data_IF_177297362163
#
_entry.id   IF_177297362163
#
_cell.length_a   1.000
_cell.length_b   1.000
_cell.length_c   1.000
_cell.angle_alpha   90.00
_cell.angle_beta   90.00
_cell.angle_gamma   90.00
#
_symmetry.space_group_name_H-M   'P 1'
#
loop_
_entity.id
_entity.type
_entity.pdbx_description
1 polymer ?
#
# COMPACT_ATOMS: atom_id res chain seq x y z
N UNK A 1 -1.93 18.72 -0.98
CA UNK A 1 -2.34 20.53 -0.67
C UNK A 1 -1.98 21.16 1.10
N UNK A 2 -2.30 19.82 1.77
CA UNK A 2 -1.87 19.90 3.14
C UNK A 2 0.02 19.98 3.46
N UNK A 3 0.47 19.04 2.68
CA UNK A 3 1.93 18.89 2.91
C UNK A 3 2.52 20.76 2.39
N UNK A 4 1.41 21.65 1.88
CA UNK A 4 2.08 22.72 1.43
C UNK A 4 2.72 22.49 0.03
N UNK A 5 2.54 21.78 -0.59
CA UNK A 5 2.79 21.71 -2.16
C UNK A 5 2.09 22.80 -2.75
N UNK A 6 3.01 23.34 -3.37
CA UNK A 6 2.54 24.66 -4.58
C UNK A 6 1.37 24.52 -5.56
N UNK A 7 2.60 23.76 -6.41
CA UNK A 7 2.28 23.35 -7.90
C UNK A 7 1.61 21.82 -7.89
N UNK A 8 0.45 21.67 -8.00
CA UNK A 8 0.10 20.21 -8.30
C UNK A 8 -0.71 19.54 -9.45
N UNK A 9 -0.02 18.99 -10.14
CA UNK A 9 -0.42 18.55 -11.79
C UNK A 9 -1.28 17.15 -11.31
N UNK A 10 -2.42 17.00 -12.19
CA UNK A 10 -2.97 15.90 -12.07
C UNK A 10 -2.95 15.22 -13.85
N UNK A 11 -2.38 13.78 -14.08
CA UNK A 11 -2.01 13.09 -14.80
C UNK A 11 -3.00 11.95 -14.81
N UNK A 12 -4.21 11.95 -15.96
CA UNK A 12 -4.93 10.95 -15.87
C UNK A 12 -5.64 10.62 -17.35
N UNK A 13 -5.55 9.31 -17.52
CA UNK A 13 -5.98 8.76 -19.35
C UNK A 13 -7.21 9.21 -19.84
N UNK A 14 -8.45 9.14 -18.24
CA UNK A 14 -9.87 9.25 -18.17
C UNK A 14 -10.14 10.21 -17.43
N UNK A 15 -10.50 11.09 -18.14
CA UNK A 15 -10.74 12.70 -17.35
C UNK A 15 -12.22 12.11 -16.98
N UNK A 16 -13.17 11.48 -16.16
CA UNK A 16 -14.50 11.52 -16.27
C UNK A 16 -14.85 13.11 -15.09
N UNK A 17 -16.38 13.36 -14.81
CA UNK A 17 -16.59 14.59 -14.63
C UNK A 17 -16.47 14.46 -12.94
N UNK A 18 -16.38 13.55 -11.87
CA UNK A 18 -16.09 13.19 -10.89
C UNK A 18 -14.45 13.80 -10.25
N UNK A 19 -13.51 12.85 -11.52
CA UNK A 19 -12.43 13.32 -11.21
C UNK A 19 -12.04 15.00 -11.46
N UNK A 20 -12.46 15.47 -12.46
CA UNK A 20 -12.69 16.75 -12.72
C UNK A 20 -13.19 17.31 -11.66
N UNK A 21 -14.25 17.43 -11.00
CA UNK A 21 -14.89 18.32 -10.25
C UNK A 21 -14.54 17.82 -8.80
N UNK A 22 -13.73 16.69 -8.28
CA UNK A 22 -12.85 16.79 -6.78
C UNK A 22 -11.44 17.46 -7.35
N UNK A 23 -10.89 17.22 -8.61
CA UNK A 23 -9.66 18.12 -8.70
C UNK A 23 -9.97 19.65 -8.65
N UNK A 24 -11.38 20.20 -9.51
CA UNK A 24 -11.86 21.30 -8.98
C UNK A 24 -11.73 22.07 -7.21
N UNK A 25 -12.05 20.78 -6.66
CA UNK A 25 -13.02 20.88 -5.47
C UNK A 25 -12.22 21.61 -4.36
N UNK A 26 -10.55 21.08 -4.63
CA UNK A 26 -9.21 21.34 -4.03
C UNK A 26 -8.39 21.64 -4.37
N UNK A 27 -8.85 22.91 -5.38
CA UNK A 27 -8.20 23.74 -6.36
C UNK A 27 -6.93 23.30 -7.36
N UNK A 28 -6.67 22.24 -8.04
CA UNK A 28 -5.87 21.85 -8.70
C UNK A 28 -6.25 22.59 -9.95
N UNK A 29 -5.48 22.94 -10.75
CA UNK A 29 -5.38 23.52 -12.19
C UNK A 29 -4.95 22.87 -13.11
N UNK A 30 -3.55 22.31 -12.98
CA UNK A 30 -2.89 21.94 -13.99
C UNK A 30 -3.55 20.52 -13.96
N UNK A 31 -4.51 20.17 -14.87
CA UNK A 31 -5.10 19.30 -15.57
C UNK A 31 -4.75 18.21 -17.06
N UNK A 32 -3.76 16.87 -16.85
CA UNK A 32 -3.64 16.84 -18.29
C UNK A 32 -4.40 15.30 -18.23
N UNK A 33 -4.81 15.61 -19.26
CA UNK A 33 -5.77 13.65 -20.24
C UNK A 33 -4.32 12.84 -21.24
N UNK A 34 -3.68 12.30 -20.21
CA UNK A 34 -2.44 11.66 -20.48
C UNK A 34 -2.33 10.51 -19.26
N UNK A 35 -1.82 9.54 -19.96
CA UNK A 35 -1.38 7.99 -18.60
C UNK A 35 0.17 7.32 -19.23
N UNK A 36 0.03 5.98 -19.00
CA UNK A 36 1.43 5.37 -18.80
C UNK A 36 2.56 5.95 -18.92
N UNK A 37 3.36 5.39 -19.46
CA UNK A 37 4.77 5.67 -19.31
C UNK A 37 5.16 6.95 -19.76
N UNK A 38 4.18 7.20 -21.24
CA UNK A 38 4.33 8.62 -21.52
C UNK A 38 3.88 9.86 -20.63
N UNK A 39 2.47 9.96 -19.82
CA UNK A 39 2.79 10.55 -18.33
C UNK A 39 3.89 10.89 -17.75
N UNK A 40 4.41 9.86 -16.97
CA UNK A 40 5.65 9.43 -16.33
C UNK A 40 7.11 10.62 -17.05
N UNK A 41 7.12 10.29 -18.32
CA UNK A 41 8.09 11.07 -18.82
C UNK A 41 8.04 12.48 -18.97
N UNK A 42 6.71 12.76 -19.36
CA UNK A 42 6.45 14.25 -19.82
C UNK A 42 6.45 15.11 -18.41
N UNK A 43 6.19 14.50 -17.21
CA UNK A 43 5.53 14.62 -15.60
C UNK A 43 7.58 15.27 -15.42
N UNK A 44 8.21 14.38 -15.73
CA UNK A 44 9.29 14.40 -15.56
C UNK A 44 10.86 15.39 -16.30
N UNK A 45 10.67 15.36 -17.75
CA UNK A 45 11.14 16.31 -18.21
C UNK A 45 10.20 17.22 -19.25
N UNK A 46 9.42 17.02 -19.44
CA UNK A 46 8.26 18.31 -19.94
C UNK A 46 7.90 19.48 -18.70
N UNK A 47 7.49 18.74 -18.11
CA UNK A 47 6.74 19.16 -16.95
C UNK A 47 7.61 20.25 -15.81
N UNK A 48 9.20 19.20 -15.32
CA UNK A 48 10.14 19.07 -14.70
C UNK A 48 9.45 19.53 -12.90
N UNK A 49 8.82 18.32 -13.10
CA UNK A 49 8.05 18.14 -11.25
C UNK A 49 9.13 17.50 -10.40
N UNK A 50 8.93 17.67 -9.06
CA UNK A 50 9.86 17.16 -8.24
C UNK A 50 9.71 16.30 -7.49
N UNK A 51 8.57 15.91 -7.81
CA UNK A 51 8.06 14.51 -7.77
C UNK A 51 6.60 13.62 -8.27
N UNK A 52 6.80 12.73 -8.47
CA UNK A 52 5.70 11.68 -9.07
C UNK A 52 5.05 11.22 -8.19
N UNK A 53 3.97 10.83 -7.79
CA UNK A 53 3.00 9.98 -6.95
C UNK A 53 1.99 9.26 -7.48
N UNK A 54 1.45 7.89 -7.09
CA UNK A 54 0.29 7.45 -7.30
C UNK A 54 0.27 6.14 -7.89
N UNK A 55 -0.74 5.56 -7.99
CA UNK A 55 -0.39 4.70 -8.14
C UNK A 55 -0.51 4.40 -9.76
N UNK A 56 -0.07 2.86 -10.65
CA UNK A 56 -0.23 2.73 -12.05
C UNK A 56 -0.38 1.00 -12.42
N UNK A 57 -0.51 1.35 -13.56
CA UNK A 57 0.08 -0.39 -14.06
C UNK A 57 1.97 -0.40 -14.17
N UNK A 58 1.64 -1.82 -14.89
CA UNK A 58 3.28 -1.96 -14.74
C UNK A 58 4.18 -1.31 -15.68
N UNK A 59 3.79 -0.70 -16.52
CA UNK A 59 4.48 0.41 -17.62
C UNK A 59 4.83 1.43 -16.98
N UNK A 60 3.52 2.32 -15.75
CA UNK A 60 4.26 3.09 -15.27
C UNK A 60 4.79 2.89 -14.12
N UNK A 61 4.72 1.47 -13.41
CA UNK A 61 6.03 1.26 -12.33
C UNK A 61 7.45 1.12 -13.05
N UNK A 62 7.49 0.84 -14.45
CA UNK A 62 8.72 0.36 -14.81
C UNK A 62 9.26 1.97 -15.52
N UNK A 63 8.27 2.57 -15.91
CA UNK A 63 8.50 4.36 -16.24
C UNK A 63 9.50 4.79 -15.28
N UNK A 64 8.52 4.55 -13.84
CA UNK A 64 9.06 5.79 -12.53
C UNK A 64 10.09 4.97 -11.81
N UNK A 65 10.78 3.61 -12.07
CA UNK A 65 12.06 3.46 -11.99
C UNK A 65 13.03 4.01 -12.93
N UNK A 66 12.57 4.12 -14.34
CA UNK A 66 13.61 4.83 -15.47
C UNK A 66 13.72 6.38 -15.09
N UNK A 67 13.19 7.25 -14.39
CA UNK A 67 12.98 8.42 -14.44
C UNK A 67 13.78 8.78 -12.76
N UNK A 68 14.05 7.44 -12.12
CA UNK A 68 14.11 7.62 -10.36
C UNK A 68 15.39 8.16 -10.10
N UNK A 69 15.86 9.71 -9.55
CA UNK A 69 17.21 9.90 -9.78
C UNK A 69 16.97 11.29 -10.55
N UNK A 70 16.01 11.16 -11.73
CA UNK A 70 15.73 12.47 -12.55
C UNK A 70 14.85 13.35 -11.41
N UNK A 71 13.97 12.74 -10.94
CA UNK A 71 12.32 13.10 -10.41
C UNK A 71 12.32 12.24 -8.94
N UNK A 72 11.80 13.08 -7.64
CA UNK A 72 11.50 12.21 -6.68
C UNK A 72 10.19 10.97 -7.04
N UNK A 73 10.51 9.78 -7.16
CA UNK A 73 9.27 9.07 -6.64
C UNK A 73 9.33 8.49 -5.41
N UNK A 74 7.97 7.89 -5.62
CA UNK A 74 7.34 7.69 -3.85
C UNK A 74 7.98 6.17 -3.63
N UNK A 75 8.57 5.73 -2.71
CA UNK A 75 9.29 4.60 -2.13
C UNK A 75 8.57 3.22 -2.04
N UNK A 76 7.55 3.16 -3.09
CA UNK A 76 7.00 1.67 -2.71
C UNK A 76 6.82 1.43 -4.53
N UNK A 77 7.12 0.42 -3.98
CA UNK A 77 6.62 -0.86 -6.26
C UNK A 77 5.09 -0.90 -5.87
N UNK A 78 4.96 -0.34 -6.83
CA UNK A 78 3.22 -0.60 -7.73
C UNK A 78 3.16 -2.53 -8.02
N UNK A 79 2.20 -2.91 -7.40
CA UNK A 79 2.05 -3.93 -7.65
C UNK A 79 0.92 -4.73 -7.87
N UNK A 80 0.46 -5.79 -8.13
CA UNK A 80 -1.13 -6.35 -7.36
C UNK A 80 -1.70 -5.60 -6.57
N UNK A 81 -2.84 -5.25 -6.04
CA UNK A 81 -2.90 -5.49 -4.83
C UNK A 81 -3.38 -6.91 -3.97
N UNK A 82 -3.30 -6.72 -2.56
CA UNK A 82 -3.30 -7.97 -1.31
C UNK A 82 -3.77 -7.66 -0.46
N UNK A 83 -4.48 -8.57 0.16
CA UNK A 83 -5.17 -8.61 1.35
C UNK A 83 -4.19 -9.98 2.35
N UNK A 84 -4.45 -9.84 3.28
CA UNK A 84 -3.85 -11.07 4.12
C UNK A 84 -4.87 -11.02 5.54
N UNK A 85 -5.71 -11.51 5.97
CA UNK A 85 -6.60 -11.49 6.92
C UNK A 85 -5.99 -12.59 7.93
N UNK A 86 -6.25 -12.28 8.92
CA UNK A 86 -5.64 -13.34 10.12
C UNK A 86 -7.00 -13.30 11.18
N UNK A 87 -7.78 -14.60 10.89
CA UNK A 87 -9.21 -14.67 11.43
C UNK A 87 -8.87 -16.38 12.57
N UNK A 88 -9.88 -16.02 13.19
CA UNK A 88 -10.30 -17.12 14.14
C UNK A 88 -11.09 -18.00 14.58
N UNK A 89 -11.45 -18.71 15.18
CA UNK A 89 -12.91 -19.58 15.70
C UNK A 89 -14.04 -18.42 15.62
N UNK A 90 -13.80 -17.32 16.40
CA UNK A 90 -14.72 -16.55 16.77
C UNK A 90 -15.23 -15.66 15.57
N UNK A 91 -14.31 -15.38 14.72
CA UNK A 91 -14.42 -14.67 13.22
C UNK A 91 -15.71 -15.38 12.37
N UNK A 92 -16.18 -14.66 11.93
CA UNK A 92 -17.52 -14.87 11.19
C UNK A 92 -17.10 -15.27 9.47
N UNK A 93 -17.13 -16.10 9.01
CA UNK A 93 -16.62 -17.01 8.03
C UNK A 93 -17.04 -16.13 6.88
N UNK A 94 -18.79 -15.41 6.67
CA UNK A 94 -19.51 -14.33 5.61
C UNK A 94 -18.17 -13.07 5.73
N UNK A 95 -17.67 -12.53 6.69
CA UNK A 95 -16.50 -11.07 6.99
C UNK A 95 -15.51 -11.93 6.11
N UNK A 96 -14.77 -13.08 6.36
CA UNK A 96 -13.52 -13.32 5.69
C UNK A 96 -13.46 -13.89 4.18
N UNK A 97 -14.55 -14.39 3.70
CA UNK A 97 -15.39 -14.52 2.07
C UNK A 97 -15.12 -13.78 1.58
N UNK A 98 -15.83 -12.14 2.53
CA UNK A 98 -16.29 -10.51 1.28
C UNK A 98 -15.10 -10.00 0.89
N UNK A 99 -14.09 -10.08 2.61
CA UNK A 99 -13.01 -9.16 2.59
C UNK A 99 -11.83 -9.97 1.62
N UNK A 100 -12.20 -11.25 1.16
CA UNK A 100 -11.48 -11.85 0.23
C UNK A 100 -11.82 -11.99 -0.84
N UNK A 101 -13.11 -11.69 -1.62
CA UNK A 101 -13.53 -11.70 -2.71
C UNK A 101 -13.48 -10.12 -3.25
N UNK A 102 -13.77 -9.16 -2.25
CA UNK A 102 -13.33 -7.99 -2.01
C UNK A 102 -11.83 -7.32 -3.04
N UNK A 103 -11.08 -8.43 -2.69
CA UNK A 103 -9.67 -8.30 -2.93
C UNK A 103 -9.53 -8.61 -4.63
N UNK A 104 -10.18 -9.75 -4.45
CA UNK A 104 -9.61 -10.80 -5.37
C UNK A 104 -10.55 -10.21 -7.03
N UNK A 105 -11.81 -9.66 -6.69
CA UNK A 105 -12.22 -8.58 -7.93
C UNK A 105 -11.26 -7.69 -8.71
N UNK A 106 -10.59 -7.50 -8.04
CA UNK A 106 -9.85 -6.04 -8.20
C UNK A 106 -9.37 -6.45 -9.55
N UNK A 107 -8.53 -7.33 -9.42
CA UNK A 107 -7.51 -7.86 -10.78
C UNK A 107 -7.13 -8.92 -10.49
N UNK A 108 -7.10 -9.81 -11.54
CA UNK A 108 -6.65 -11.52 -11.90
C UNK A 108 -5.07 -11.97 -11.11
N UNK A 109 -4.82 -10.73 -10.50
CA UNK A 109 -3.40 -11.05 -10.05
C UNK A 109 -3.39 -10.45 -8.75
N UNK A 110 -4.35 -10.23 -8.36
CA UNK A 110 -4.65 -10.03 -7.07
C UNK A 110 -4.65 -11.01 -6.00
N UNK A 111 -3.45 -10.78 -4.97
CA UNK A 111 -3.20 -12.04 -3.44
C UNK A 111 -4.37 -11.77 -2.30
N UNK A 112 -4.52 -13.00 -2.32
CA UNK A 112 -5.74 -13.18 -1.20
C UNK A 112 -5.31 -14.38 -0.22
N UNK A 113 -5.39 -14.01 1.16
CA UNK A 113 -4.72 -14.74 2.23
C UNK A 113 -5.43 -14.61 3.41
N UNK A 114 -5.58 -16.00 3.74
CA UNK A 114 -5.97 -16.40 5.27
C UNK A 114 -4.70 -17.21 5.99
N UNK A 115 -4.33 -16.49 7.33
CA UNK A 115 -4.12 -16.94 7.72
C UNK A 115 -4.74 -17.38 8.99
N UNK A 116 -4.79 -18.71 10.09
CA UNK A 116 -5.58 -19.19 11.08
C UNK A 116 -5.15 -20.31 11.52
N UNK A 117 -5.35 -20.48 12.10
CA UNK A 117 -5.18 -21.17 13.70
C UNK A 117 -6.45 -22.25 13.86
N UNK A 118 -7.84 -22.32 12.65
CA UNK A 118 -8.82 -22.86 13.12
C UNK A 118 -9.08 -23.85 11.84
N UNK A 119 -8.89 -24.88 11.84
CA UNK A 119 -8.89 -25.39 10.26
C UNK A 119 -10.69 -25.86 10.08
N UNK A 120 -11.53 -26.05 10.95
CA UNK A 120 -12.87 -25.83 10.79
C UNK A 120 -13.19 -24.40 9.60
N UNK A 121 -12.79 -23.29 10.06
CA UNK A 121 -12.81 -22.15 9.34
C UNK A 121 -12.16 -22.32 7.94
N UNK A 122 -10.91 -23.10 7.40
CA UNK A 122 -10.40 -22.97 6.70
C UNK A 122 -11.44 -24.74 5.84
N UNK A 123 -12.03 -25.08 6.11
CA UNK A 123 -13.03 -26.14 5.18
C UNK A 123 -13.82 -25.38 4.97
N UNK A 124 -14.75 -25.04 5.98
CA UNK A 124 -15.44 -24.19 5.30
C UNK A 124 -15.59 -22.81 4.63
N UNK A 125 -14.18 -21.82 4.68
CA UNK A 125 -13.77 -21.13 3.54
C UNK A 125 -14.38 -21.83 2.25
N UNK A 126 -13.09 -23.01 1.90
CA UNK A 126 -12.78 -23.92 0.83
C UNK A 126 -14.08 -24.22 0.44
N UNK A 127 -15.18 -24.63 1.26
CA UNK A 127 -16.19 -25.26 0.76
C UNK A 127 -17.51 -23.70 0.00
N UNK A 128 -17.52 -22.63 0.98
CA UNK A 128 -18.17 -22.07 0.22
C UNK A 128 -18.22 -20.55 -0.60
N UNK A 129 -16.63 -20.53 -1.05
CA UNK A 129 -15.82 -19.22 -1.32
C UNK A 129 -16.41 -19.05 -2.53
N UNK A 130 -16.35 -20.11 -3.47
CA UNK A 130 -16.57 -20.28 -5.03
C UNK A 130 -18.01 -20.46 -5.31
N UNK A 131 -18.77 -20.92 -4.08
CA UNK A 131 -20.37 -20.59 -4.31
C UNK A 131 -21.03 -18.93 -4.05
N UNK A 132 -20.55 -18.39 -3.05
CA UNK A 132 -20.80 -17.05 -2.90
C UNK A 132 -20.06 -16.24 -4.17
N UNK A 133 -18.93 -16.80 -5.05
CA UNK A 133 -18.81 -16.08 -6.47
C UNK A 133 -19.68 -15.93 -7.30
N UNK A 134 -20.40 -16.95 -7.41
CA UNK A 134 -21.42 -17.80 -8.65
C UNK A 134 -22.59 -16.18 -9.07
N UNK A 135 -22.88 -15.69 -8.21
CA UNK A 135 -24.02 -14.10 -8.73
C UNK A 135 -23.24 -13.48 -8.34
N UNK A 136 -21.55 -12.91 -8.33
CA UNK A 136 -21.32 -11.21 -8.64
C UNK A 136 -20.67 -11.29 -9.89
N UNK A 137 -20.75 -9.92 -10.13
CA UNK A 137 -20.83 -9.47 -11.50
C UNK A 137 -19.22 -9.74 -11.97
N UNK A 138 -18.37 -9.47 -11.21
CA UNK A 138 -16.62 -9.75 -10.94
C UNK A 138 -16.41 -11.48 -11.06
N UNK A 139 -17.11 -12.30 -10.85
CA UNK A 139 -17.23 -13.57 -10.58
C UNK A 139 -15.69 -14.55 -11.48
N UNK A 140 -15.85 -14.14 -12.61
CA UNK A 140 -14.56 -14.72 -13.72
C UNK A 140 -13.19 -14.19 -13.18
N UNK A 141 -13.18 -12.68 -12.82
CA UNK A 141 -11.47 -12.31 -12.25
C UNK A 141 -11.23 -12.72 -10.58
N UNK A 142 -12.50 -12.84 -10.29
CA UNK A 142 -12.55 -13.13 -8.65
C UNK A 142 -11.73 -14.48 -8.61
N UNK A 143 -12.38 -15.25 -9.57
CA UNK A 143 -12.09 -16.91 -9.65
C UNK A 143 -11.24 -17.32 -9.84
N UNK A 144 -10.23 -16.52 -10.80
CA UNK A 144 -8.94 -16.74 -11.56
C UNK A 144 -7.97 -16.55 -10.43
N UNK A 145 -8.10 -14.91 -9.69
CA UNK A 145 -7.17 -14.67 -8.78
C UNK A 145 -7.49 -15.64 -7.29
N UNK A 146 -8.34 -15.92 -7.09
CA UNK A 146 -8.51 -17.21 -5.98
C UNK A 146 -7.90 -18.51 -6.01
N UNK A 147 -8.12 -18.67 -7.53
CA UNK A 147 -7.31 -19.72 -7.56
C UNK A 147 -5.37 -20.08 -8.31
N UNK A 148 -5.34 -18.82 -8.72
CA UNK A 148 -4.09 -18.65 -8.78
C UNK A 148 -3.24 -17.97 -8.67
N UNK A 149 -3.37 -16.92 -7.06
CA UNK A 149 -3.08 -16.56 -5.86
C UNK A 149 -3.53 -16.09 -4.93
N UNK A 150 -4.41 -17.23 -4.60
CA UNK A 150 -5.52 -17.41 -3.59
C UNK A 150 -4.26 -18.57 -2.45
N UNK A 151 -4.14 -17.81 -0.92
CA UNK A 151 -3.45 -18.66 -0.02
C UNK A 151 -3.93 -19.15 1.43
N UNK A 152 -4.24 -19.99 1.81
CA UNK A 152 -4.25 -20.32 2.94
C UNK A 152 -3.34 -21.46 4.03
N UNK A 153 -3.19 -20.45 4.73
CA UNK A 153 -1.62 -20.77 5.83
C UNK A 153 -2.78 -21.40 6.88
N UNK A 154 -2.26 -22.20 7.68
CA UNK A 154 -2.68 -23.16 9.14
C UNK A 154 -1.14 -22.75 10.14
N UNK A 155 -1.30 -22.17 10.68
CA UNK A 155 -0.68 -21.55 11.97
C UNK A 155 -0.62 -22.48 12.87
N UNK A 156 0.39 -23.24 13.52
CA UNK A 156 0.10 -23.92 14.84
C UNK A 156 -0.26 -23.09 16.23
N UNK A 157 0.27 -21.78 15.80
CA UNK A 157 1.07 -21.31 17.31
C UNK A 157 0.62 -19.42 16.57
N UNK A 158 0.82 -18.85 17.58
CA UNK A 158 0.79 -17.14 17.49
C UNK A 158 2.23 -16.90 16.94
N UNK A 159 3.01 -17.16 17.00
CA UNK A 159 4.44 -17.05 16.49
C UNK A 159 4.33 -17.21 14.74
N UNK A 160 4.14 -17.96 14.89
CA UNK A 160 3.82 -18.69 13.22
C UNK A 160 2.97 -17.59 12.50
N UNK A 161 2.22 -16.72 13.35
CA UNK A 161 0.99 -15.88 12.67
C UNK A 161 2.38 -14.99 12.11
N UNK A 162 2.76 -14.66 13.17
CA UNK A 162 3.36 -13.35 13.43
C UNK A 162 4.45 -13.01 12.23
N UNK A 163 5.01 -14.31 12.35
CA UNK A 163 5.97 -14.82 11.11
C UNK A 163 5.29 -14.79 10.03
N UNK A 164 4.21 -15.57 9.56
CA UNK A 164 4.22 -15.55 8.29
C UNK A 164 3.55 -14.05 7.70
N UNK A 165 2.92 -13.19 8.94
CA UNK A 165 2.47 -12.19 8.16
C UNK A 165 3.74 -10.87 8.09
N UNK A 166 4.93 -11.03 8.70
CA UNK A 166 6.31 -10.15 8.57
C UNK A 166 6.58 -10.27 7.38
N UNK A 167 6.77 -11.93 6.93
CA UNK A 167 7.24 -12.84 5.92
C UNK A 167 6.57 -12.27 4.11
N UNK A 168 5.33 -11.95 4.60
CA UNK A 168 4.41 -11.80 3.28
C UNK A 168 4.73 -10.05 3.42
N UNK A 169 4.71 -9.31 4.30
CA UNK A 169 4.67 -7.91 4.37
C UNK A 169 3.69 -7.17 3.68
N UNK A 170 2.41 -7.64 3.97
CA UNK A 170 1.19 -7.33 2.97
C UNK A 170 0.72 -6.33 2.56
N UNK A 171 0.20 -5.41 1.54
CA UNK A 171 -0.45 -4.36 1.43
C UNK A 171 -1.30 -3.81 2.50
N UNK A 172 -2.70 -5.21 2.76
CA UNK A 172 -3.88 -4.61 3.39
C UNK A 172 -3.52 -5.82 4.69
N UNK A 173 -3.56 -5.82 5.82
CA UNK A 173 -3.51 -6.63 7.24
C UNK A 173 -5.16 -6.93 7.20
N UNK A 174 -6.02 -7.34 7.51
CA UNK A 174 -7.33 -7.59 8.88
C UNK A 174 -6.60 -8.40 9.60
N UNK A 175 -6.79 -7.93 10.46
CA UNK A 175 -7.00 -8.31 11.99
C UNK A 175 -8.41 -8.59 12.64
N UNK A 176 -8.71 -9.67 11.94
CA UNK A 176 -10.37 -9.81 12.25
C UNK A 176 -10.30 -11.50 13.31
N UNK A 177 -9.79 -10.71 14.61
CA UNK A 177 -9.53 -11.85 15.86
C UNK A 177 -9.55 -10.81 16.66
N UNK A 178 -10.43 -11.62 18.34
CA UNK A 178 -10.54 -10.97 19.61
C UNK A 178 -9.53 -9.96 20.04
N UNK A 179 -8.03 -10.76 20.37
CA UNK A 179 -7.04 -10.39 20.87
C UNK A 179 -5.95 -10.26 20.34
N UNK A 180 -6.25 -9.27 19.37
CA UNK A 180 -5.57 -8.34 18.16
C UNK A 180 -3.71 -8.04 18.85
N UNK A 181 -4.57 -7.31 19.87
CA UNK A 181 -3.34 -6.28 20.94
C UNK A 181 -1.83 -7.06 21.21
N UNK A 182 -1.97 -8.45 21.05
CA UNK A 182 -0.58 -9.10 21.01
C UNK A 182 -0.21 -9.23 20.19
N UNK A 183 -0.55 -9.22 18.95
CA UNK A 183 0.39 -9.29 17.42
C UNK A 183 0.81 -7.96 17.14
N UNK A 184 0.00 -6.82 17.77
CA UNK A 184 0.66 -5.02 17.24
C UNK A 184 1.83 -4.51 17.34
N UNK A 185 2.42 -5.01 18.34
CA UNK A 185 3.88 -4.79 18.90
C UNK A 185 4.88 -5.74 17.83
N UNK A 186 4.49 -6.79 17.11
CA UNK A 186 5.25 -7.85 16.79
C UNK A 186 5.31 -7.76 15.01
N UNK A 187 4.02 -6.90 15.06
CA UNK A 187 4.27 -6.65 13.20
C UNK A 187 4.48 -5.40 12.99
N UNK A 188 5.47 -5.52 12.20
CA UNK A 188 6.25 -4.51 11.15
C UNK A 188 6.55 -3.99 10.10
N UNK A 189 5.60 -5.39 9.00
CA UNK A 189 5.99 -5.40 8.07
C UNK A 189 4.35 -5.63 7.76
N UNK A 190 3.29 -3.98 7.39
CA UNK A 190 2.62 -4.44 6.48
C UNK A 190 2.07 -2.55 5.89
N UNK A 191 1.21 -2.65 4.98
CA UNK A 191 0.92 -1.65 4.44
C UNK A 191 0.02 -0.61 5.20
N UNK A 192 -1.03 -1.46 5.47
CA UNK A 192 -1.74 -0.92 6.62
C UNK A 192 -2.18 -2.17 7.31
N UNK A 193 -2.76 -1.97 8.74
CA UNK A 193 -3.51 -2.98 9.68
C UNK A 193 -4.75 -2.23 10.11
N UNK A 194 -5.87 -3.04 9.27
CA UNK A 194 -7.29 -2.90 9.51
C UNK A 194 -7.60 -4.12 10.92
N UNK A 195 -8.20 -3.30 11.62
CA UNK A 195 -8.66 -4.12 12.87
C UNK A 195 -9.74 -4.18 13.52
N UNK A 196 -10.27 -5.54 13.47
CA UNK A 196 -11.50 -6.04 13.86
C UNK A 196 -12.75 -6.19 12.78
N UNK A 197 -13.91 -6.35 13.05
CA UNK A 197 -14.89 -6.53 12.02
C UNK A 197 -15.47 -5.06 11.49
N UNK A 198 -15.17 -4.10 11.86
CA UNK A 198 -15.89 -2.62 11.62
C UNK A 198 -15.09 -2.31 10.86
N UNK A 199 -13.44 -2.44 10.67
CA UNK A 199 -12.87 -1.86 10.20
C UNK A 199 -12.13 -2.71 8.56
N UNK A 200 -12.95 -3.28 7.52
CA UNK A 200 -12.75 -3.95 6.64
C UNK A 200 -12.00 -2.88 5.79
N UNK A 201 -10.89 -3.86 4.87
CA UNK A 201 -10.43 -2.89 3.64
C UNK A 201 -11.10 -1.80 3.01
N UNK A 202 -11.56 -1.89 2.30
CA UNK A 202 -12.68 -1.51 1.77
C UNK A 202 -12.84 0.03 2.13
N UNK A 203 -13.37 -0.08 3.58
CA UNK A 203 -13.69 1.20 4.41
C UNK A 203 -12.32 2.41 4.74
N UNK A 204 -11.26 1.70 4.75
CA UNK A 204 -9.97 2.37 5.05
C UNK A 204 -9.22 2.96 3.88
N UNK A 205 -9.59 2.44 3.21
CA UNK A 205 -9.31 3.24 1.48
C UNK A 205 -10.06 3.78 0.90
N UNK A 206 -10.96 4.19 1.63
CA UNK A 206 -11.91 5.22 0.82
C UNK A 206 -12.48 6.14 2.06
N UNK A 207 -13.12 5.97 3.51
CA UNK A 207 -13.59 6.78 4.01
C UNK A 207 -13.05 6.58 5.32
N UNK A 208 -11.83 6.02 5.75
CA UNK A 208 -11.29 6.35 6.85
C UNK A 208 -10.39 7.26 7.16
N UNK A 209 -9.73 7.70 6.48
CA UNK A 209 -8.99 8.49 6.00
C UNK A 209 -7.51 8.79 6.15
N UNK A 210 -7.15 7.58 5.88
CA UNK A 210 -6.08 6.38 5.66
C UNK A 210 -5.73 7.02 3.92
N UNK A 211 -4.53 6.69 3.44
CA UNK A 211 -4.03 6.60 2.13
C UNK A 211 -4.09 5.29 1.18
N UNK A 212 -5.39 4.98 0.62
CA UNK A 212 -4.77 3.50 -0.69
C UNK A 212 -3.81 3.66 -0.78
N UNK A 213 -2.72 3.75 -1.38
CA UNK A 213 -1.64 3.98 -2.14
C UNK A 213 -0.47 3.39 -0.96
N UNK A 214 -0.69 2.61 -1.21
CA UNK A 214 0.22 1.53 -0.01
C UNK A 214 1.20 0.60 -0.56
N UNK A 215 2.75 -0.23 -0.01
CA UNK A 215 3.60 -0.82 -0.96
C UNK A 215 2.81 -2.11 -0.85
N UNK A 216 2.88 -2.51 -2.31
CA UNK A 216 2.62 -4.23 -2.35
C UNK A 216 4.04 -4.75 -2.60
N UNK A 217 3.82 -5.90 -3.45
CA UNK A 217 5.16 -7.31 -3.06
C UNK A 217 6.09 -7.09 -2.09
N UNK A 218 4.97 -7.31 -1.10
CA UNK A 218 6.57 -7.48 0.15
C UNK A 218 7.27 -6.05 0.20
N UNK A 219 6.67 -4.74 -0.63
CA UNK A 219 8.03 -3.52 -0.20
C UNK A 219 7.73 -2.99 1.22
N UNK A 220 5.78 -3.25 1.68
CA UNK A 220 6.08 -3.27 3.11
C UNK A 220 7.64 -3.16 3.86
N UNK A 221 7.95 -4.42 3.58
CA UNK A 221 9.27 -4.28 4.36
C UNK A 221 10.35 -3.16 4.71
N UNK A 222 10.51 -2.27 3.26
CA UNK A 222 10.89 -1.08 3.58
C UNK A 222 10.54 0.36 3.21
N UNK A 223 9.07 0.02 3.11
CA UNK A 223 8.46 1.44 2.33
C UNK A 223 7.07 1.28 3.35
N UNK A 224 6.62 2.68 3.27
CA UNK A 224 5.49 2.87 3.87
C UNK A 224 4.25 3.73 2.84
N UNK A 225 2.95 3.53 2.96
CA UNK A 225 2.01 4.19 2.43
C UNK A 225 2.27 5.55 1.77
N UNK A 226 1.96 6.12 1.01
CA UNK A 226 1.42 7.60 0.31
C UNK A 226 1.37 8.37 1.64
N UNK A 227 1.83 9.47 1.94
CA UNK A 227 1.72 10.20 3.53
C UNK A 227 2.15 11.40 2.98
N UNK A 228 2.02 12.31 4.34
CA UNK A 228 2.43 14.27 4.48
C UNK A 228 3.94 14.04 4.07
N UNK A 229 4.40 13.46 5.02
CA UNK A 229 5.98 12.92 5.01
C UNK A 229 6.96 12.98 3.67
N UNK A 230 6.22 12.01 2.81
CA UNK A 230 6.70 11.55 1.16
C UNK A 230 6.64 13.35 0.74
N UNK A 231 6.19 14.30 0.78
CA UNK A 231 6.21 15.89 0.58
C UNK A 231 7.37 16.96 1.20
N UNK A 232 8.20 16.24 1.99
CA UNK A 232 8.98 16.94 3.23
C UNK A 232 10.36 16.64 2.93
N UNK A 233 11.27 17.31 2.79
CA UNK A 233 12.86 17.50 2.84
C UNK A 233 13.37 17.79 4.16
N UNK A 234 14.16 17.10 5.12
CA UNK A 234 14.93 17.13 6.04
C UNK A 234 16.43 17.86 5.51
N UNK A 235 17.01 18.89 5.91
CA UNK A 235 17.65 19.86 5.67
C UNK A 235 18.56 20.21 6.96
N UNK A 236 19.99 19.40 7.27
CA UNK A 236 20.56 19.78 8.48
C UNK A 236 20.76 21.41 8.48
N UNK A 237 20.90 22.29 9.73
CA UNK A 237 21.55 23.56 9.66
C UNK A 237 22.77 23.14 10.74
N UNK A 238 23.69 23.42 10.75
CA UNK A 238 24.69 22.81 11.36
C UNK A 238 25.48 24.62 11.15
N UNK A 239 25.95 24.90 12.89
CA UNK A 239 26.75 26.35 12.96
C UNK A 239 27.52 25.91 14.41
N UNK A 240 28.77 25.98 14.08
CA UNK A 240 29.24 25.84 15.29
C UNK A 240 29.98 26.87 15.88
N UNK A 241 30.67 26.92 17.09
CA UNK A 241 30.86 27.99 17.50
C UNK A 241 32.88 27.92 17.91
N UNK A 242 33.78 28.93 18.11
CA UNK A 242 35.03 28.92 17.80
C UNK A 242 34.95 27.63 19.06
N UNK A 243 35.08 27.91 20.55
CA UNK A 243 35.25 26.69 21.05
C UNK A 243 35.00 25.40 20.55
N UNK A 244 33.66 25.48 20.01
CA UNK A 244 33.20 23.58 19.19
C UNK A 244 33.91 23.43 18.10
N UNK A 245 34.52 23.67 17.12
CA UNK A 245 35.35 23.69 16.05
C UNK A 245 36.62 23.29 16.60
N UNK A 246 37.19 23.90 17.66
CA UNK A 246 38.51 23.88 18.63
C UNK A 246 38.57 22.21 18.96
N UNK A 247 37.54 21.79 19.64
CA UNK A 247 37.20 20.58 20.01
C UNK A 247 37.36 19.65 19.17
N UNK A 248 36.30 19.60 18.02
CA UNK A 248 35.89 18.55 17.44
C UNK A 248 36.76 18.52 15.95
N UNK A 249 37.57 19.96 15.56
CA UNK A 249 38.04 19.87 14.21
C UNK A 249 39.04 19.02 14.18
N UNK A 250 39.81 18.83 15.08
CA UNK A 250 41.34 17.58 14.97
C UNK A 250 40.45 16.25 14.49
N UNK A 251 39.29 15.95 14.78
CA UNK A 251 38.59 14.45 14.14
C UNK A 251 38.58 14.81 13.06
N UNK A 252 38.32 15.55 12.79
CA UNK A 252 37.78 16.00 11.33
C UNK A 252 38.93 15.79 9.77
N UNK A 253 39.96 16.49 10.67
CA UNK A 253 41.38 16.45 10.10
C UNK A 253 41.64 14.42 9.65
N UNK A 254 41.80 14.64 10.81
CA UNK A 254 42.20 12.88 10.59
C UNK A 254 41.95 11.92 10.02
N UNK A 255 40.44 12.06 9.75
CA UNK A 255 39.67 11.24 8.90
C UNK A 255 39.35 11.66 7.52
N UNK A 256 39.92 13.17 7.48
CA UNK A 256 39.51 13.39 5.77
C UNK A 256 40.47 13.28 4.98
N UNK A 257 42.31 12.81 5.62
CA UNK A 257 43.08 12.70 5.45
C UNK A 257 43.50 10.97 4.78
#
# INVERSE_FOLDING_TARGET
KIAGVKRIILANPKLNPAVLYAAKKIGIKEIYSMGGAQAIASLAYIQRVNKIVGPGNIYVAKAKKEVFGDVGIEGMIAGPSEITIVADKKTNLNEVITSLIAQAEHDVNSQCILITKDKKLIHNLKKNIFETLKNLPRNKIASKSLKDNGLIIYAQNDKQIVQAINEISPEHLELNIKNYKKYLDKIYNAGSICIGKYSPMAVTDYNSGTNHVLPTMGSAKFSSGLSVSEFYKKISHIKLSKKGIEKIGEYATHLAE
#
